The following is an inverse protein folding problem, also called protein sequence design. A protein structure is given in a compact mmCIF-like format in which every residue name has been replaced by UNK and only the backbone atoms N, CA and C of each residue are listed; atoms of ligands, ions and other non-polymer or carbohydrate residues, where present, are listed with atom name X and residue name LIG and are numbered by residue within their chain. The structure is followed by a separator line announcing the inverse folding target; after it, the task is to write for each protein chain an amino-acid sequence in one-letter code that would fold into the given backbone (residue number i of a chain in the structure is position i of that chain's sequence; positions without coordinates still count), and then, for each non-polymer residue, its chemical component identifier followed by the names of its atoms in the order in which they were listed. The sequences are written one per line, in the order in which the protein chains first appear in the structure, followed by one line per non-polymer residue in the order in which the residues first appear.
data_IF_503963508739
#
_entry.id   IF_503963508739
#
_cell.length_a   1.000
_cell.length_b   1.000
_cell.length_c   1.000
_cell.angle_alpha   90.00
_cell.angle_beta   90.00
_cell.angle_gamma   90.00
#
_symmetry.space_group_name_H-M   'P 1'
#
loop_
_entity.id
_entity.type
_entity.pdbx_description
1 polymer ?
#
# COMPACT_ATOMS: atom_id res chain seq x y z
N UNK A 1 -7.00 14.79 -3.40
CA UNK A 1 -6.43 14.01 -4.49
C UNK A 1 -5.53 13.41 -4.73
N UNK A 2 -5.43 12.69 -5.45
CA UNK A 2 -3.91 11.46 -5.97
C UNK A 2 -2.60 12.50 -4.98
N UNK A 3 -2.11 11.83 -4.82
CA UNK A 3 -0.68 12.43 -4.79
C UNK A 3 0.07 12.00 -5.79
N UNK A 4 1.49 12.71 -5.80
CA UNK A 4 2.02 12.13 -7.23
C UNK A 4 3.03 10.97 -6.57
N UNK A 5 3.00 10.76 -5.14
CA UNK A 5 3.82 9.37 -4.87
C UNK A 5 2.80 8.54 -4.91
N UNK A 6 1.67 8.67 -4.46
CA UNK A 6 0.71 7.25 -4.67
C UNK A 6 0.58 6.68 -6.16
N UNK A 7 0.31 7.79 -6.87
CA UNK A 7 0.63 7.62 -8.67
C UNK A 7 1.76 7.10 -9.22
N UNK A 8 3.03 7.62 -8.39
CA UNK A 8 4.04 6.90 -9.32
C UNK A 8 4.43 5.49 -8.56
N UNK A 9 4.37 5.48 -7.49
CA UNK A 9 4.26 3.92 -6.75
C UNK A 9 3.47 2.93 -7.42
N UNK A 10 2.59 3.07 -7.45
CA UNK A 10 1.25 2.30 -8.51
C UNK A 10 2.18 1.63 -9.85
N UNK A 11 2.43 3.10 -10.92
CA UNK A 11 2.64 2.60 -12.07
C UNK A 11 4.17 2.07 -12.03
N UNK A 12 5.38 2.38 -10.85
CA UNK A 12 6.15 1.70 -10.35
C UNK A 12 5.97 -0.03 -10.68
N UNK A 13 5.09 -0.06 -9.39
CA UNK A 13 5.04 -1.67 -9.01
C UNK A 13 4.21 -2.10 -10.31
N UNK A 14 3.19 -1.85 -10.96
CA UNK A 14 3.05 -2.27 -12.05
C UNK A 14 3.59 -2.33 -13.04
N UNK A 15 4.52 -1.45 -13.34
CA UNK A 15 5.97 -2.10 -13.93
C UNK A 15 6.44 -3.17 -14.26
N UNK A 16 7.40 -3.05 -12.58
CA UNK A 16 8.23 -3.95 -12.21
C UNK A 16 7.40 -5.07 -12.00
N UNK A 17 6.30 -5.82 -11.35
CA UNK A 17 5.99 -6.80 -11.11
C UNK A 17 4.61 -7.19 -11.74
N UNK A 18 4.36 -6.54 -12.53
CA UNK A 18 2.65 -6.52 -13.75
C UNK A 18 1.25 -6.31 -13.10
N UNK A 19 0.32 -5.49 -13.62
CA UNK A 19 -0.82 -5.34 -13.08
C UNK A 19 -1.46 -6.70 -12.77
N UNK A 20 -1.33 -7.84 -12.86
CA UNK A 20 -2.18 -8.79 -12.19
C UNK A 20 -1.75 -8.63 -10.49
N UNK A 21 -0.41 -8.51 -10.61
CA UNK A 21 -0.01 -8.82 -8.86
C UNK A 21 -0.53 -7.90 -8.21
N UNK A 22 -0.04 -6.37 -9.01
CA UNK A 22 -0.84 -5.69 -8.17
C UNK A 22 -1.95 -5.43 -7.76
N UNK A 23 -2.60 -6.23 -8.60
CA UNK A 23 -4.90 -6.50 -8.22
C UNK A 23 -4.67 -7.04 -6.90
N UNK A 24 -3.57 -8.35 -7.29
CA UNK A 24 -4.04 -9.42 -5.91
C UNK A 24 -3.33 -8.82 -4.39
N UNK A 25 -1.99 -8.02 -4.62
CA UNK A 25 -1.66 -7.39 -3.72
C UNK A 25 -2.86 -6.06 -3.15
N UNK A 26 -3.43 -5.53 -3.72
CA UNK A 26 -4.55 -4.70 -3.46
C UNK A 26 -5.89 -5.53 -2.69
N UNK A 27 -6.24 -6.57 -3.36
CA UNK A 27 -7.40 -7.86 -2.64
C UNK A 27 -6.73 -8.25 -1.24
N UNK A 28 -5.72 -8.42 -1.17
CA UNK A 28 -5.29 -9.05 -0.10
C UNK A 28 -5.15 -7.76 0.97
N UNK A 29 -5.04 -6.96 0.37
CA UNK A 29 -4.68 -5.79 1.59
C UNK A 29 -5.88 -5.03 1.79
N UNK A 30 -6.91 -5.00 1.33
CA UNK A 30 -8.43 -4.81 1.72
C UNK A 30 -8.56 -5.66 2.27
N UNK A 31 -8.40 -7.24 2.14
CA UNK A 31 -8.71 -7.88 3.25
C UNK A 31 -8.44 -7.70 4.78
N UNK A 32 -7.26 -7.15 4.64
CA UNK A 32 -6.62 -6.84 5.96
C UNK A 32 -7.05 -5.15 6.24
N UNK A 33 -8.20 -4.36 5.78
CA UNK A 33 -8.80 -3.00 6.19
C UNK A 33 -7.56 -2.27 5.75
N UNK A 34 -6.85 -2.37 5.07
CA UNK A 34 -5.65 -1.38 3.89
C UNK A 34 -6.57 -0.76 2.83
N UNK A 35 -7.24 0.05 2.67
CA UNK A 35 -8.12 0.97 1.22
C UNK A 35 -7.87 2.05 0.51
N UNK A 36 -7.47 1.10 -0.82
CA UNK A 36 -7.13 2.28 -2.24
C UNK A 36 -8.08 3.42 -1.80
N UNK A 37 -9.28 3.36 -1.45
CA UNK A 37 -10.42 4.34 -1.27
C UNK A 37 -11.20 4.12 -0.40
N UNK A 38 -11.08 5.32 0.58
CA UNK A 38 -12.36 4.96 1.80
C UNK A 38 -14.01 5.27 0.97
N UNK A 39 -15.39 5.21 1.54
CA UNK A 39 -16.63 5.42 1.12
C UNK A 39 -16.55 6.67 0.83
N UNK A 40 -16.56 7.03 -0.60
CA UNK A 40 -17.44 8.03 -1.20
C UNK A 40 -16.15 8.84 -1.38
N UNK A 41 -14.84 8.36 -1.38
CA UNK A 41 -13.63 9.22 -1.28
C UNK A 41 -12.62 8.92 -2.64
N UNK A 42 -11.87 9.58 -3.21
CA UNK A 42 -10.54 8.88 -3.90
C UNK A 42 -9.51 9.09 -3.14
N UNK A 43 -9.48 9.24 -1.59
CA UNK A 43 -8.45 8.99 -0.89
C UNK A 43 -8.56 7.76 -0.29
N UNK A 44 -7.56 6.94 -0.03
CA UNK A 44 -7.69 5.68 1.19
C UNK A 44 -6.19 6.00 1.87
N UNK A 45 -5.60 4.54 2.20
CA UNK A 45 -4.70 4.50 3.27
C UNK A 45 -3.22 4.94 2.35
N UNK A 46 -3.13 4.51 0.97
CA UNK A 46 -1.72 5.09 0.50
C UNK A 46 -1.66 6.49 0.36
N UNK A 47 -3.14 7.05 0.85
CA UNK A 47 -2.14 8.53 0.66
C UNK A 47 -2.07 9.48 2.00
N UNK A 48 -1.66 7.91 2.96
CA UNK A 48 -1.32 8.69 4.49
C UNK A 48 0.34 8.75 4.73
N UNK A 49 0.72 8.23 3.62
CA UNK A 49 2.22 8.44 3.78
C UNK A 49 3.04 9.32 2.68
N UNK A 50 4.19 9.70 2.83
CA UNK A 50 4.72 11.01 2.19
C UNK A 50 6.06 10.23 1.15
N UNK A 51 6.20 9.09 1.70
CA UNK A 51 7.43 8.79 0.39
C UNK A 51 6.41 7.47 -0.57
N UNK A 52 6.97 7.51 -1.75
CA UNK A 52 6.75 6.66 -2.51
C UNK A 52 7.23 5.00 -2.42
N UNK A 53 8.22 4.71 -1.68
CA UNK A 53 9.10 4.13 -0.89
C UNK A 53 8.04 3.34 0.20
N UNK A 54 7.45 3.97 0.86
CA UNK A 54 6.50 3.61 1.58
C UNK A 54 5.07 3.04 1.09
N UNK A 55 4.58 3.49 0.02
CA UNK A 55 3.65 3.24 -0.61
C UNK A 55 3.77 1.67 -1.43
N UNK A 56 4.92 1.29 -1.67
CA UNK A 56 5.46 0.48 -2.77
C UNK A 56 5.64 -1.00 -1.48
N UNK A 57 5.96 -0.32 -0.43
CA UNK A 57 6.14 -1.18 1.04
C UNK A 57 4.87 -1.92 1.11
N UNK A 58 3.82 -0.64 1.61
CA UNK A 58 2.71 -1.13 2.08
C UNK A 58 1.61 -1.92 0.58
N UNK A 59 2.09 -1.52 -0.91
CA UNK A 59 1.20 -2.47 -1.87
C UNK A 59 1.64 -3.91 -1.27
N UNK A 60 3.23 -3.86 -1.22
CA UNK A 60 4.05 -5.60 -1.19
C UNK A 60 3.08 -6.03 -0.09
N UNK A 61 3.31 -5.59 1.35
CA UNK A 61 3.60 -6.04 2.54
C UNK A 61 2.41 -5.88 3.19
N UNK A 62 1.78 -4.62 2.71
CA UNK A 62 0.57 -4.19 4.28
C UNK A 62 0.76 -3.67 5.25
N UNK A 63 0.32 -3.03 6.26
CA UNK A 63 0.92 -2.75 7.58
C UNK A 63 2.00 -3.31 7.96
N UNK A 64 2.38 -4.03 7.72
CA UNK A 64 3.26 -4.94 8.79
C UNK A 64 4.50 -4.65 8.35
N UNK A 65 4.98 -4.06 7.40
CA UNK A 65 6.55 -3.94 6.97
C UNK A 65 6.89 -2.08 7.35
N UNK A 66 6.48 -1.56 9.06
CA UNK A 66 7.65 -1.15 9.87
C UNK A 66 9.16 -0.92 9.82
N UNK A 67 9.85 -0.74 8.79
CA UNK A 67 10.95 -0.55 9.77
C UNK A 67 11.73 -0.25 10.38
N UNK A 68 11.29 -0.12 11.28
CA UNK A 68 11.58 -0.05 13.07
C UNK A 68 10.59 -0.43 13.67
N UNK A 69 9.87 -1.19 14.41
CA UNK A 69 9.08 -2.20 15.24
C UNK A 69 8.57 -3.30 15.50
N UNK A 70 9.25 -4.22 16.07
CA UNK A 70 8.13 -5.72 16.04
C UNK A 70 9.67 -6.41 17.50
N UNK A 71 9.44 -5.93 18.68
CA UNK A 71 9.54 -6.52 19.78
C UNK A 71 8.41 -6.91 19.87
N UNK A 72 7.87 -8.33 20.81
CA UNK A 72 6.47 -8.71 21.45
C UNK A 72 5.63 -8.76 20.59
N UNK A 73 4.98 -9.82 20.74
CA UNK A 73 5.30 -11.15 21.32
C UNK A 73 4.51 -12.77 20.23
N UNK A 74 4.66 -13.68 20.90
CA UNK A 74 3.94 -14.98 21.10
C UNK A 74 4.56 -15.81 21.11
N UNK A 75 3.90 -16.39 23.00
CA UNK A 75 3.67 -17.56 23.88
C UNK A 75 3.47 -18.67 23.21
#
# INVERSE_FOLDING_TARGET
MLSKARARAFVRFAREQGPKELIRCLRRNQENHILYHYEGQLTGDYDQTESEEEILAMIRWGRSHSPEGGRGDQT
#
